data_IF_946029713456
#
_entry.id   IF_946029713456
#
_cell.length_a   1.000
_cell.length_b   1.000
_cell.length_c   1.000
_cell.angle_alpha   90.00
_cell.angle_beta   90.00
_cell.angle_gamma   90.00
#
_symmetry.space_group_name_H-M   'P 1'
#
loop_
_entity.id
_entity.type
_entity.pdbx_description
1 polymer ?
#
# COMPACT_ATOMS: atom_id res chain seq x y z
N UNK A 1 1.99 14.68 -18.45
CA UNK A 1 1.06 14.86 -17.04
C UNK A 1 1.45 14.72 -16.27
N UNK A 2 1.65 15.63 -15.46
CA UNK A 2 2.11 15.42 -13.88
C UNK A 2 1.33 14.66 -12.78
N UNK A 3 0.91 13.12 -13.31
CA UNK A 3 -0.16 12.75 -11.68
C UNK A 3 0.38 13.01 -10.43
N UNK A 4 -0.77 13.12 -9.83
CA UNK A 4 -1.23 13.54 -8.17
C UNK A 4 -0.98 12.89 -7.33
N UNK A 5 -0.39 12.76 -6.33
CA UNK A 5 -1.03 11.67 -5.35
C UNK A 5 -2.12 12.26 -4.23
N UNK A 6 -3.06 11.75 -4.29
CA UNK A 6 -4.37 11.50 -3.35
C UNK A 6 -3.83 11.40 -1.86
N UNK A 7 -4.56 12.06 -1.37
CA UNK A 7 -4.69 11.41 0.04
C UNK A 7 -5.99 11.72 1.13
N UNK A 8 -6.73 10.30 1.50
CA UNK A 8 -7.45 11.13 2.57
C UNK A 8 -7.59 11.22 3.83
N UNK A 9 -8.21 12.46 3.92
CA UNK A 9 -8.19 12.60 5.96
C UNK A 9 -9.60 12.59 6.45
N UNK A 10 -9.25 12.22 7.72
CA UNK A 10 -10.65 12.23 8.65
C UNK A 10 -10.40 12.54 9.88
N UNK A 11 -9.29 13.24 10.06
CA UNK A 11 -8.94 13.95 11.33
C UNK A 11 -7.86 12.96 12.72
N UNK A 12 -8.55 11.70 11.76
CA UNK A 12 -7.35 10.50 12.88
C UNK A 12 -6.10 10.45 12.86
N UNK A 13 -5.03 10.32 13.73
CA UNK A 13 -3.75 10.71 13.89
C UNK A 13 -3.35 9.58 12.68
N UNK A 14 -3.68 8.15 11.99
CA UNK A 14 -3.64 7.21 11.01
C UNK A 14 -3.48 8.15 9.88
N UNK A 15 -5.08 9.22 9.67
CA UNK A 15 -4.81 9.87 8.39
C UNK A 15 -4.18 11.02 8.22
N UNK A 16 -3.09 12.07 9.55
CA UNK A 16 -2.42 12.60 9.80
C UNK A 16 -0.73 11.94 9.25
N UNK A 17 -0.84 10.69 10.01
CA UNK A 17 0.72 9.48 9.30
C UNK A 17 0.43 9.51 7.94
N UNK A 18 -0.28 8.94 7.32
CA UNK A 18 -0.56 8.96 5.90
C UNK A 18 -0.67 10.01 5.54
N UNK A 19 -0.51 11.19 5.39
CA UNK A 19 -0.27 12.69 4.73
C UNK A 19 0.90 12.86 5.17
N UNK A 20 1.56 12.60 6.05
CA UNK A 20 3.08 12.70 6.11
C UNK A 20 4.02 11.71 5.23
N UNK A 21 3.30 10.21 5.20
CA UNK A 21 4.54 9.49 4.09
C UNK A 21 3.67 10.27 2.76
N UNK A 22 2.41 10.73 2.60
CA UNK A 22 2.18 11.03 1.29
C UNK A 22 2.67 11.99 0.63
N UNK A 23 3.25 13.23 1.72
CA UNK A 23 4.10 14.57 0.98
C UNK A 23 5.30 14.00 1.07
N UNK A 24 6.35 13.10 1.55
CA UNK A 24 7.06 12.66 1.18
C UNK A 24 7.55 11.65 0.25
N UNK A 25 6.72 11.12 -0.55
CA UNK A 25 6.21 9.86 -1.38
C UNK A 25 5.99 11.43 -2.68
N UNK A 26 4.99 12.54 -2.61
CA UNK A 26 4.93 13.62 -3.56
C UNK A 26 6.13 13.95 -3.90
N UNK A 27 7.35 14.56 -2.59
CA UNK A 27 8.82 14.88 -3.05
C UNK A 27 9.50 13.90 -4.05
N UNK A 28 9.37 12.95 -3.25
CA UNK A 28 10.56 11.70 -4.33
C UNK A 28 9.68 11.54 -5.24
N UNK A 29 8.25 11.83 -6.21
CA UNK A 29 8.34 11.73 -7.61
C UNK A 29 8.10 12.79 -8.02
N UNK A 30 7.77 14.10 -7.01
CA UNK A 30 7.94 15.54 -7.69
C UNK A 30 6.70 15.62 -8.04
N UNK A 31 5.73 15.40 -7.52
CA UNK A 31 4.16 15.54 -7.98
C UNK A 31 3.43 16.46 -7.19
N UNK A 32 2.52 17.07 -7.67
CA UNK A 32 1.16 17.63 -6.22
C UNK A 32 0.63 16.67 -5.32
N UNK A 33 0.49 17.27 -4.02
CA UNK A 33 -0.09 16.60 -3.25
C UNK A 33 -1.41 16.86 -3.28
N UNK A 34 -2.89 16.41 -3.25
CA UNK A 34 -3.72 16.54 -2.93
C UNK A 34 -4.54 15.93 -1.75
N UNK A 35 -5.03 16.56 -0.86
CA UNK A 35 -5.56 16.50 0.38
C UNK A 35 -7.15 16.45 0.25
N UNK A 36 -7.85 15.10 0.52
CA UNK A 36 -9.19 15.16 0.06
C UNK A 36 -9.82 14.83 1.42
N UNK A 37 -11.04 15.55 1.57
CA UNK A 37 -12.22 15.18 3.29
C UNK A 37 -13.34 14.63 2.25
N UNK A 38 -13.72 13.57 2.52
CA UNK A 38 -15.22 13.26 2.56
C UNK A 38 -15.80 12.92 3.39
N UNK A 39 -17.25 13.47 3.38
CA UNK A 39 -18.26 12.95 4.99
C UNK A 39 -19.26 13.07 4.21
N UNK A 40 -20.69 11.97 4.62
CA UNK A 40 -21.75 11.62 4.28
C UNK A 40 -22.36 13.09 5.35
N UNK A 41 -22.91 14.05 4.31
CA UNK A 41 -24.60 14.57 5.34
C UNK A 41 -25.50 14.28 4.30
N UNK A 42 -26.27 13.35 5.72
CA UNK A 42 -27.76 12.95 5.37
C UNK A 42 -28.67 13.49 6.38
N UNK A 43 -28.66 14.59 6.79
CA UNK A 43 -29.92 15.12 8.19
C UNK A 43 -30.93 15.42 7.76
N UNK A 44 -31.69 14.91 8.80
CA UNK A 44 -33.63 15.12 8.77
C UNK A 44 -33.44 16.92 8.30
N UNK A 45 -34.06 16.88 7.36
CA UNK A 45 -34.62 18.45 6.75
C UNK A 45 -34.52 19.54 8.08
N UNK A 46 -34.65 19.67 8.95
CA UNK A 46 -35.00 20.61 10.00
C UNK A 46 -33.13 21.07 10.78
N UNK A 47 -32.73 19.83 10.70
CA UNK A 47 -31.13 19.63 10.82
C UNK A 47 -30.22 20.34 9.62
N UNK A 48 -30.59 20.39 8.60
CA UNK A 48 -29.58 20.49 7.48
C UNK A 48 -29.12 21.50 7.29
N UNK A 49 -29.90 22.82 7.25
CA UNK A 49 -29.70 24.07 7.07
C UNK A 49 -28.35 24.78 8.11
N UNK A 50 -28.72 24.82 9.44
CA UNK A 50 -27.54 24.97 10.55
C UNK A 50 -26.72 24.07 10.92
N UNK A 51 -26.39 22.46 10.64
CA UNK A 51 -25.14 21.83 10.71
C UNK A 51 -24.47 21.91 9.10
N UNK A 52 -24.78 22.53 8.57
CA UNK A 52 -24.28 22.57 7.34
C UNK A 52 -22.76 23.50 6.98
N UNK A 53 -23.06 24.98 7.96
CA UNK A 53 -21.92 25.69 7.34
C UNK A 53 -20.72 24.92 8.48
N UNK A 54 -21.37 24.54 10.05
CA UNK A 54 -20.48 24.58 10.74
C UNK A 54 -19.40 23.07 10.49
N UNK A 55 -20.07 21.93 9.36
CA UNK A 55 -19.10 20.90 9.24
C UNK A 55 -18.62 21.46 8.00
N UNK A 56 -18.95 22.13 7.24
CA UNK A 56 -17.97 22.42 5.79
C UNK A 56 -16.66 23.46 6.42
N UNK A 57 -17.10 24.54 7.65
CA UNK A 57 -16.06 25.18 8.43
C UNK A 57 -15.03 23.54 8.72
N UNK A 58 -15.94 23.07 9.54
CA UNK A 58 -15.13 22.34 10.20
C UNK A 58 -13.77 21.35 8.87
N UNK A 59 -14.33 20.93 8.09
CA UNK A 59 -13.45 20.05 6.98
C UNK A 59 -12.64 21.00 6.26
N UNK A 60 -13.20 22.85 6.02
CA UNK A 60 -11.93 23.63 5.76
C UNK A 60 -11.00 23.51 6.53
N UNK A 61 -10.93 23.88 7.79
CA UNK A 61 -10.49 23.69 9.45
C UNK A 61 -9.13 22.20 9.08
N UNK A 62 -9.45 21.43 8.97
CA UNK A 62 -8.81 20.07 8.99
C UNK A 62 -8.15 20.12 7.98
N UNK A 63 -8.37 20.70 6.75
CA UNK A 63 -7.56 20.49 5.41
C UNK A 63 -6.63 21.46 5.53
N UNK A 64 -6.88 22.69 5.84
CA UNK A 64 -6.18 24.50 6.04
C UNK A 64 -5.14 23.64 7.38
N UNK A 65 -5.07 22.88 8.47
CA UNK A 65 -4.41 22.56 9.22
C UNK A 65 -3.58 21.49 8.96
N UNK A 66 -3.96 20.44 8.37
CA UNK A 66 -3.16 19.62 7.73
C UNK A 66 -2.03 20.05 6.59
N UNK A 67 -2.40 21.16 5.43
CA UNK A 67 -1.79 21.68 4.57
C UNK A 67 -0.58 22.70 5.40
N UNK A 68 -0.88 23.49 6.63
CA UNK A 68 0.19 24.37 7.06
C UNK A 68 0.91 23.36 7.41
N UNK A 69 0.90 22.06 8.28
CA UNK A 69 1.50 21.29 8.84
C UNK A 69 2.23 20.66 7.97
N UNK A 70 1.88 20.39 6.95
CA UNK A 70 2.66 19.56 5.82
C UNK A 70 3.80 21.12 5.08
N UNK A 71 3.36 21.78 4.40
CA UNK A 71 3.81 23.00 4.15
C UNK A 71 5.25 23.42 5.38
N UNK A 72 4.92 23.53 6.49
CA UNK A 72 5.98 24.01 7.42
C UNK A 72 7.07 22.57 7.16
N UNK A 73 6.64 21.57 7.45
CA UNK A 73 7.86 20.59 7.22
C UNK A 73 8.39 20.42 5.71
N UNK A 74 7.66 20.67 4.58
CA UNK A 74 8.00 20.63 3.21
C UNK A 74 7.53 21.98 2.42
N UNK A 75 8.29 22.93 2.68
CA UNK A 75 8.04 24.05 1.69
C UNK A 75 7.96 23.91 0.25
N UNK A 76 8.72 22.76 -0.31
CA UNK A 76 8.46 22.85 -1.45
C UNK A 76 7.38 21.91 -2.36
N UNK A 77 6.55 21.47 -1.37
CA UNK A 77 5.45 21.05 -1.96
C UNK A 77 4.08 21.57 -2.36
N UNK A 78 3.72 21.57 -3.98
CA UNK A 78 2.44 21.66 -4.07
C UNK A 78 0.99 21.15 -3.86
N UNK A 79 0.33 21.39 -2.51
CA UNK A 79 -0.74 21.49 -1.77
C UNK A 79 -1.96 21.89 -2.24
N UNK A 80 -2.91 20.91 -3.02
CA UNK A 80 -4.16 21.71 -3.10
C UNK A 80 -5.13 20.54 -1.99
N UNK A 81 -6.13 21.03 -1.85
CA UNK A 81 -7.49 20.45 -0.88
C UNK A 81 -8.52 20.62 -1.05
N UNK A 82 -9.53 19.61 -1.20
CA UNK A 82 -10.95 19.43 -1.33
C UNK A 82 -11.60 18.90 -0.43
N UNK A 83 -12.94 18.95 -0.15
CA UNK A 83 -13.84 18.48 0.25
C UNK A 83 -15.19 18.40 -0.27
N UNK A 84 -15.34 17.17 0.16
CA UNK A 84 -16.60 16.62 -1.00
C UNK A 84 -17.91 16.23 0.13
N UNK A 85 -18.88 16.37 0.24
CA UNK A 85 -20.22 16.15 0.50
C UNK A 85 -20.97 14.85 -0.11
N UNK A 86 -20.62 13.08 0.62
CA UNK A 86 -21.07 12.27 0.18
C UNK A 86 -20.01 11.32 0.48
N UNK A 87 -20.35 9.79 0.19
CA UNK A 87 -19.49 8.30 0.51
C UNK A 87 -18.69 8.49 0.23
N UNK A 88 -17.63 8.49 1.52
CA UNK A 88 -16.17 8.44 1.41
C UNK A 88 -15.62 7.68 0.30
N UNK A 89 -15.51 6.57 0.29
CA UNK A 89 -14.81 5.56 -0.66
C UNK A 89 -15.20 5.65 -2.45
N UNK A 90 -16.28 6.72 -2.51
CA UNK A 90 -17.18 6.79 -3.26
C UNK A 90 -16.41 8.48 -4.14
N UNK A 91 -16.49 9.40 -3.06
CA UNK A 91 -15.93 10.72 -3.11
C UNK A 91 -14.48 10.36 -3.73
N UNK A 92 -13.47 9.39 -2.93
CA UNK A 92 -12.07 9.41 -3.01
C UNK A 92 -11.87 8.82 -4.10
N UNK A 93 -12.43 7.75 -4.59
CA UNK A 93 -12.66 7.05 -6.26
C UNK A 93 -12.93 8.09 -7.28
N UNK A 94 -13.69 8.96 -7.05
CA UNK A 94 -13.69 10.02 -7.69
C UNK A 94 -12.58 11.03 -8.11
N UNK A 95 -11.77 11.42 -6.50
CA UNK A 95 -10.63 12.06 -6.52
C UNK A 95 -9.28 11.48 -7.43
N UNK A 96 -9.56 9.85 -7.23
CA UNK A 96 -8.33 9.24 -8.15
C UNK A 96 -8.14 9.46 -9.51
N UNK A 97 -9.05 9.69 -9.99
CA UNK A 97 -9.02 10.26 -11.42
C UNK A 97 -7.35 10.95 -11.43
N UNK A 98 -7.01 10.10 -13.13
CA UNK A 98 -5.99 10.72 -13.16
C UNK A 98 -4.37 11.34 -11.82
N UNK A 99 -4.93 10.37 -10.96
CA UNK A 99 -3.80 10.39 -9.91
C UNK A 99 -2.91 8.93 -10.29
N UNK A 100 -1.31 9.42 -9.71
CA UNK A 100 -0.83 8.09 -9.65
C UNK A 100 -0.85 6.80 -8.43
N UNK A 101 -1.48 7.31 -7.65
CA UNK A 101 -1.94 6.61 -6.64
C UNK A 101 -2.66 7.61 -4.95
N UNK A 102 -3.22 6.57 -4.69
CA UNK A 102 -4.33 6.78 -3.14
C UNK A 102 -3.47 6.92 -2.32
N UNK A 103 -3.36 7.45 -0.73
CA UNK A 103 -2.58 7.28 0.13
C UNK A 103 -3.94 7.46 1.61
N UNK A 104 -3.80 6.09 2.25
CA UNK A 104 -5.30 6.19 3.33
C UNK A 104 -4.20 5.90 4.83
N UNK A 105 -5.02 6.37 5.61
CA UNK A 105 -4.80 5.98 7.40
C UNK A 105 -5.67 4.82 7.71
N UNK A 106 -4.69 3.87 8.00
CA UNK A 106 -5.37 2.28 8.29
C UNK A 106 -4.59 2.34 9.85
N UNK A 107 -5.96 1.84 10.88
CA UNK A 107 -6.21 1.86 12.19
C UNK A 107 -5.38 0.60 12.46
N UNK A 108 -4.95 0.76 13.50
CA UNK A 108 -4.72 -0.19 14.35
C UNK A 108 -5.55 -1.06 15.54
N UNK A 109 -5.87 -1.97 16.02
CA UNK A 109 -6.39 -2.47 17.57
C UNK A 109 -5.01 -2.61 18.44
N UNK A 110 -4.57 -1.62 19.02
CA UNK A 110 -3.37 -1.95 19.90
C UNK A 110 -2.17 -2.80 19.53
N UNK A 111 -1.33 -2.62 20.33
CA UNK A 111 -0.03 -3.47 20.54
C UNK A 111 -0.14 -5.25 19.87
N UNK A 112 -1.02 -5.71 19.87
CA UNK A 112 -1.17 -7.03 20.33
C UNK A 112 -2.13 -7.85 19.37
N UNK A 113 -3.01 -7.23 18.83
CA UNK A 113 -4.06 -8.06 17.97
C UNK A 113 -5.09 -8.23 16.54
N UNK A 114 -3.63 -7.59 15.52
CA UNK A 114 -3.58 -7.17 14.43
C UNK A 114 -4.10 -5.97 13.98
N UNK A 115 -4.78 -5.67 12.99
CA UNK A 115 -4.48 -4.20 12.62
C UNK A 115 -6.25 -4.63 11.69
N UNK A 116 -7.37 -3.97 11.98
CA UNK A 116 -8.93 -3.33 11.20
C UNK A 116 -8.27 -2.29 10.04
N UNK A 117 -8.58 -3.18 8.87
CA UNK A 117 -8.68 -2.46 7.52
C UNK A 117 -10.18 -1.64 7.69
N UNK A 118 -10.55 -0.08 7.99
CA UNK A 118 -11.36 0.78 8.25
C UNK A 118 -12.57 0.69 7.13
N UNK A 119 -13.94 0.34 7.19
CA UNK A 119 -14.62 0.15 5.77
C UNK A 119 -14.49 0.73 5.08
N UNK A 120 -14.12 2.55 4.81
CA UNK A 120 -13.71 3.02 4.12
C UNK A 120 -12.23 2.57 3.14
N UNK A 121 -11.03 2.25 3.95
CA UNK A 121 -9.71 1.13 3.24
C UNK A 121 -10.60 0.11 2.68
N UNK A 122 -11.12 -0.88 2.78
CA UNK A 122 -11.59 -1.76 2.00
C UNK A 122 -12.35 -1.27 1.16
N UNK A 123 -13.80 -0.47 1.06
CA UNK A 123 -14.15 0.12 -0.19
C UNK A 123 -13.49 0.20 -1.47
N UNK A 124 -12.60 1.25 -0.85
CA UNK A 124 -11.97 1.62 -1.53
C UNK A 124 -10.59 0.70 -2.39
N UNK A 125 -9.67 0.15 -1.42
CA UNK A 125 -9.05 -1.00 -1.95
C UNK A 125 -9.79 -1.69 -3.27
N UNK A 126 -11.36 -2.58 -2.81
CA UNK A 126 -11.99 -3.22 -4.03
C UNK A 126 -12.06 -2.11 -4.89
N UNK A 127 -12.45 -0.79 -4.99
CA UNK A 127 -12.91 -0.28 -6.05
C UNK A 127 -12.03 0.67 -6.93
N UNK A 128 -10.82 1.17 -6.43
CA UNK A 128 -10.00 2.00 -7.12
C UNK A 128 -8.83 1.24 -7.40
N UNK A 129 -8.78 1.41 -8.95
CA UNK A 129 -7.43 1.06 -9.96
C UNK A 129 -6.29 1.72 -9.82
N UNK A 130 -6.24 2.69 -8.97
CA UNK A 130 -4.94 3.36 -9.34
C UNK A 130 -3.91 2.87 -7.89
N UNK A 131 -2.84 2.46 -7.77
CA UNK A 131 -1.98 1.93 -6.34
C UNK A 131 -2.79 2.52 -5.01
N UNK A 132 -3.11 1.74 -4.50
CA UNK A 132 -3.87 2.35 -2.92
C UNK A 132 -2.58 2.36 -1.66
N UNK A 133 -2.35 2.63 -1.11
CA UNK A 133 -1.05 2.98 -0.18
C UNK A 133 -2.30 3.08 1.43
N UNK A 134 -1.73 2.39 2.22
CA UNK A 134 -2.34 2.28 3.61
C UNK A 134 -0.99 2.14 4.71
N UNK A 135 -1.64 3.56 5.20
CA UNK A 135 -0.23 4.08 5.84
C UNK A 135 -1.35 3.52 7.87
N UNK A 136 0.05 3.59 8.51
CA UNK A 136 -0.24 3.21 9.99
C UNK A 136 0.10 4.90 10.76
N UNK A 137 -0.58 4.85 11.58
CA UNK A 137 0.03 5.10 12.79
C UNK A 137 0.49 4.37 13.88
N UNK A 138 2.69 4.56 13.30
CA UNK A 138 3.16 4.44 14.29
C UNK A 138 3.88 5.17 14.87
N UNK A 139 4.52 5.32 15.34
CA UNK A 139 5.92 6.56 16.16
C UNK A 139 6.65 6.44 14.99
N UNK A 140 6.91 5.50 14.51
CA UNK A 140 7.72 5.50 12.98
C UNK A 140 6.95 6.36 11.88
N UNK A 141 6.16 6.63 12.01
CA UNK A 141 5.67 7.43 10.56
C UNK A 141 6.05 8.57 10.80
N UNK A 142 6.08 9.14 11.94
CA UNK A 142 6.79 10.87 12.67
C UNK A 142 7.63 10.33 11.82
N UNK A 143 8.88 11.43 11.74
CA UNK A 143 10.16 11.87 11.05
C UNK A 143 11.03 11.57 12.56
N UNK A 144 11.82 10.25 12.53
CA UNK A 144 12.85 10.11 12.94
C UNK A 144 13.91 10.72 12.61
N UNK A 145 14.14 11.92 13.31
CA UNK A 145 15.56 12.35 13.22
C UNK A 145 16.76 12.00 13.34
N UNK A 146 17.09 11.00 12.08
CA UNK A 146 18.01 10.25 11.84
C UNK A 146 17.79 9.07 10.72
N UNK A 147 17.82 9.48 9.13
CA UNK A 147 18.06 8.65 8.50
C UNK A 147 18.26 7.40 7.82
N UNK A 148 17.63 7.18 9.08
CA UNK A 148 17.01 4.98 8.65
C UNK A 148 16.16 4.52 8.29
N UNK A 149 15.01 5.58 7.86
CA UNK A 149 13.98 4.95 6.92
C UNK A 149 14.70 4.83 5.50
N UNK A 150 15.25 5.75 4.76
CA UNK A 150 15.76 5.70 3.57
C UNK A 150 16.25 4.43 3.08
N UNK A 151 17.07 3.23 3.93
CA UNK A 151 17.74 2.13 4.02
C UNK A 151 16.93 0.85 3.99
N UNK A 152 15.68 1.20 4.63
CA UNK A 152 14.49 0.27 4.49
C UNK A 152 13.80 -0.30 3.24
N UNK A 153 14.01 -1.53 2.75
CA UNK A 153 13.74 -1.82 1.32
C UNK A 153 12.64 -1.96 1.15
N UNK A 154 12.20 -2.42 -0.15
CA UNK A 154 10.83 -2.66 -0.44
C UNK A 154 10.70 -4.00 -1.04
N UNK A 155 9.26 -4.50 -0.41
CA UNK A 155 9.42 -5.93 -0.30
C UNK A 155 7.80 -6.04 -1.38
N UNK A 156 8.02 -6.87 -2.32
CA UNK A 156 7.24 -7.39 -2.87
C UNK A 156 7.08 -9.44 -3.09
N UNK A 157 5.97 -9.56 -2.96
CA UNK A 157 5.50 -11.18 -2.99
C UNK A 157 4.97 -10.92 -4.97
N UNK A 158 5.93 -12.36 -5.26
CA UNK A 158 5.81 -12.53 -6.95
C UNK A 158 4.96 -13.56 -6.79
N UNK A 159 4.39 -14.30 -7.24
CA UNK A 159 3.70 -15.28 -7.42
C UNK A 159 3.86 -15.66 -9.42
N UNK A 160 4.75 -16.63 -9.40
CA UNK A 160 5.52 -17.07 -10.36
C UNK A 160 4.52 -18.21 -11.21
N UNK A 161 3.33 -17.95 -10.60
CA UNK A 161 2.38 -19.10 -11.51
C UNK A 161 1.29 -18.20 -12.70
N UNK A 162 1.29 -16.57 -12.05
CA UNK A 162 0.67 -15.82 -12.56
C UNK A 162 1.53 -14.45 -12.28
N UNK A 163 2.26 -14.42 -13.14
CA UNK A 163 3.07 -12.80 -12.92
C UNK A 163 2.12 -11.69 -13.72
N UNK A 164 2.69 -10.24 -12.50
CA UNK A 164 2.01 -9.80 -12.47
C UNK A 164 2.84 -7.91 -13.13
N UNK A 165 2.59 -7.88 -14.50
CA UNK A 165 3.67 -6.75 -14.68
C UNK A 165 3.55 -5.24 -14.05
N UNK A 166 1.95 -4.89 -13.89
CA UNK A 166 1.85 -3.73 -12.77
C UNK A 166 2.23 -3.98 -11.55
N UNK A 167 2.71 -5.11 -11.02
CA UNK A 167 2.78 -5.13 -9.84
C UNK A 167 4.35 -4.88 -9.11
N UNK A 168 5.30 -5.51 -10.60
CA UNK A 168 6.71 -5.49 -10.55
C UNK A 168 6.61 -3.83 -10.67
N UNK A 169 6.22 -3.67 -12.18
CA UNK A 169 6.63 -2.13 -12.40
C UNK A 169 6.22 -1.40 -11.08
N UNK A 170 5.50 -1.42 -10.19
CA UNK A 170 5.53 -0.32 -9.12
C UNK A 170 6.49 -0.56 -8.08
N UNK A 171 6.62 -2.18 -7.93
CA UNK A 171 8.01 -2.31 -7.00
C UNK A 171 9.44 -1.80 -7.27
N UNK A 172 10.02 -1.73 -8.77
CA UNK A 172 10.67 -1.55 -9.16
C UNK A 172 10.98 0.02 -9.27
N UNK A 173 9.83 0.46 -9.62
CA UNK A 173 9.91 2.02 -9.67
C UNK A 173 9.81 2.93 -8.07
N UNK A 174 9.15 2.15 -7.28
CA UNK A 174 9.62 2.67 -5.82
C UNK A 174 10.90 2.07 -5.42
N UNK A 175 11.42 1.35 -5.52
CA UNK A 175 12.85 0.88 -5.15
C UNK A 175 13.78 1.84 -5.52
N UNK A 176 13.87 2.12 -7.00
CA UNK A 176 14.43 2.56 -7.68
C UNK A 176 14.69 4.31 -7.48
N UNK A 177 13.50 4.55 -7.59
CA UNK A 177 13.36 6.06 -6.90
C UNK A 177 14.26 6.33 -4.82
N UNK A 178 13.56 5.51 -4.48
CA UNK A 178 13.75 5.33 -2.51
C UNK A 178 15.69 5.06 -3.01
N UNK A 179 16.25 4.51 -3.79
CA UNK A 179 17.78 3.71 -4.11
C UNK A 179 17.70 2.75 -3.44
N UNK A 180 17.27 1.85 -2.61
CA UNK A 180 16.99 0.99 -1.72
C UNK A 180 16.75 -0.58 -2.24
N UNK A 181 17.39 -1.80 -1.71
CA UNK A 181 17.09 -2.80 -2.24
C UNK A 181 15.70 -2.96 -2.34
N UNK A 182 15.06 -4.47 -3.74
CA UNK A 182 13.94 -4.55 -3.57
C UNK A 182 14.32 -6.16 -2.89
N UNK A 183 13.21 -6.36 -2.34
CA UNK A 183 13.12 -7.93 -1.76
C UNK A 183 12.23 -8.41 -2.68
N UNK A 184 12.70 -9.60 -3.76
CA UNK A 184 11.58 -10.24 -4.24
C UNK A 184 11.14 -11.59 -3.91
N UNK A 185 10.13 -12.12 -2.79
CA UNK A 185 9.66 -12.90 -2.41
C UNK A 185 8.83 -13.83 -3.27
N UNK A 186 9.14 -15.55 -3.15
CA UNK A 186 8.32 -16.22 -3.62
C UNK A 186 8.09 -17.51 -2.85
N UNK A 187 7.29 -17.43 -2.45
CA UNK A 187 6.84 -18.63 -1.37
C UNK A 187 5.87 -19.84 -2.21
N UNK A 188 6.58 -21.14 -1.90
CA UNK A 188 5.77 -22.16 -2.36
C UNK A 188 5.36 -23.12 -1.02
N UNK A 189 4.54 -23.68 -1.32
CA UNK A 189 4.52 -25.18 -0.61
C UNK A 189 4.56 -26.49 -0.83
N UNK A 190 4.68 -27.20 0.28
CA UNK A 190 4.90 -28.62 0.10
C UNK A 190 4.14 -29.55 -0.59
N UNK A 191 3.88 -30.22 -1.59
CA UNK A 191 2.76 -31.11 -1.78
C UNK A 191 2.11 -32.01 -0.32
N UNK A 192 1.23 -31.89 -0.46
CA UNK A 192 0.24 -32.90 0.53
C UNK A 192 0.72 -34.02 1.14
N UNK A 193 1.49 -34.55 -0.50
CA UNK A 193 1.67 -35.88 0.04
C UNK A 193 2.76 -36.24 0.49
N UNK A 194 3.36 -34.91 1.15
CA UNK A 194 4.41 -35.03 1.82
C UNK A 194 4.35 -35.66 3.07
N UNK A 195 3.45 -36.79 3.75
CA UNK A 195 3.20 -38.28 4.03
C UNK A 195 4.12 -39.27 3.99
N UNK A 196 4.22 -39.37 2.42
CA UNK A 196 4.98 -40.46 1.80
C UNK A 196 6.31 -40.22 1.82
N UNK A 197 7.40 -41.61 2.03
CA UNK A 197 8.56 -41.54 2.37
C UNK A 197 9.25 -40.94 1.08
N UNK A 198 9.18 -41.10 -0.12
CA UNK A 198 9.45 -40.59 -1.56
C UNK A 198 9.78 -39.13 -0.90
N UNK A 199 8.88 -38.01 -0.52
CA UNK A 199 8.76 -36.68 -0.45
C UNK A 199 9.90 -35.97 0.53
N UNK A 200 10.69 -36.98 1.48
CA UNK A 200 11.33 -36.55 2.30
C UNK A 200 13.01 -36.97 1.64
N UNK A 201 13.24 -36.81 0.26
CA UNK A 201 14.13 -36.94 -0.70
C UNK A 201 14.67 -35.47 -0.55
N UNK A 202 15.81 -35.19 0.01
CA UNK A 202 16.64 -33.48 -0.25
C UNK A 202 16.79 -33.53 -1.39
N UNK A 203 17.28 -34.46 -2.20
CA UNK A 203 17.84 -34.35 -3.87
C UNK A 203 16.44 -33.41 -4.30
N UNK A 204 15.13 -34.30 -4.32
CA UNK A 204 13.99 -33.70 -4.83
C UNK A 204 13.62 -32.18 -4.62
N UNK A 205 13.74 -32.13 -3.41
CA UNK A 205 13.38 -30.94 -2.64
C UNK A 205 14.46 -29.67 -3.26
N UNK A 206 15.61 -30.10 -3.44
CA UNK A 206 16.16 -29.28 -3.88
C UNK A 206 16.36 -28.49 -5.33
N UNK A 207 15.81 -30.16 -6.08
CA UNK A 207 15.87 -29.53 -7.48
C UNK A 207 14.09 -28.85 -7.54
N UNK A 208 13.14 -28.71 -6.71
CA UNK A 208 12.22 -28.39 -6.92
C UNK A 208 12.66 -27.01 -6.49
N UNK A 209 13.43 -26.45 -5.48
CA UNK A 209 13.69 -25.55 -5.17
C UNK A 209 14.59 -24.82 -5.71
N UNK A 210 15.27 -25.15 -6.66
CA UNK A 210 15.97 -24.64 -8.10
C UNK A 210 15.00 -24.00 -9.28
N UNK A 211 14.55 -25.04 -9.38
CA UNK A 211 13.42 -24.72 -10.54
C UNK A 211 12.56 -23.69 -9.98
N UNK A 212 11.94 -23.30 -8.84
CA UNK A 212 11.01 -22.09 -8.30
C UNK A 212 12.08 -20.90 -8.75
N UNK A 213 13.19 -21.21 -7.97
CA UNK A 213 14.70 -19.95 -8.25
C UNK A 213 14.42 -19.68 -9.75
N UNK A 214 14.98 -20.06 -10.69
CA UNK A 214 14.87 -20.29 -12.16
C UNK A 214 13.61 -19.47 -12.36
N UNK A 215 12.64 -19.95 -12.36
CA UNK A 215 11.53 -19.26 -12.90
C UNK A 215 11.39 -18.25 -12.47
N UNK A 216 11.65 -17.68 -11.26
CA UNK A 216 11.96 -16.09 -10.45
C UNK A 216 12.24 -15.66 -11.10
N UNK A 217 13.87 -15.67 -11.32
CA UNK A 217 15.11 -15.03 -12.13
C UNK A 217 14.42 -14.70 -13.01
N UNK A 218 13.76 -15.66 -14.25
CA UNK A 218 13.41 -15.41 -15.27
C UNK A 218 12.14 -14.40 -15.66
N UNK A 219 11.20 -14.13 -14.26
CA UNK A 219 10.36 -13.33 -14.32
C UNK A 219 10.83 -12.05 -14.27
N UNK A 220 12.31 -12.02 -12.98
CA UNK A 220 12.85 -10.64 -12.85
C UNK A 220 13.79 -10.17 -13.93
N UNK A 221 14.75 -11.02 -14.86
CA UNK A 221 15.50 -10.14 -15.44
C UNK A 221 15.54 -9.45 -16.17
N UNK A 222 13.56 -9.19 -16.65
CA UNK A 222 13.53 -8.13 -17.59
C UNK A 222 13.37 -6.99 -17.03
N UNK A 223 13.02 -6.96 -16.03
CA UNK A 223 12.73 -6.01 -15.01
C UNK A 223 14.48 -5.27 -14.53
N UNK A 224 15.26 -5.89 -14.26
CA UNK A 224 16.75 -6.12 -13.77
C UNK A 224 17.03 -4.83 -15.20
N UNK A 225 17.20 -5.72 -16.15
CA UNK A 225 17.65 -5.01 -17.59
C UNK A 225 16.68 -3.68 -17.38
N UNK A 226 15.44 -3.44 -17.29
CA UNK A 226 14.80 -1.75 -17.32
C UNK A 226 15.15 -1.00 -16.22
N UNK A 227 15.81 -1.51 -14.71
CA UNK A 227 15.66 -0.71 -13.80
C UNK A 227 17.13 -1.37 -13.28
N UNK A 228 18.68 -1.29 -13.60
CA UNK A 228 19.89 -1.75 -13.59
C UNK A 228 20.37 -0.64 -12.26
N UNK A 229 20.29 0.15 -11.50
CA UNK A 229 20.48 0.75 -10.68
C UNK A 229 19.56 0.08 -9.53
N UNK A 230 18.49 -0.83 -9.47
CA UNK A 230 18.18 -1.31 -8.10
C UNK A 230 18.56 -2.54 -7.87
N UNK A 231 19.09 -2.62 -6.54
CA UNK A 231 19.87 -3.80 -5.67
C UNK A 231 18.88 -4.92 -5.58
N UNK A 232 18.62 -5.62 -6.12
CA UNK A 232 17.68 -6.74 -6.14
C UNK A 232 17.80 -8.40 -5.95
N UNK A 233 17.50 -8.35 -4.66
CA UNK A 233 17.42 -9.37 -3.79
C UNK A 233 16.28 -10.51 -3.87
N UNK A 234 16.68 -11.47 -4.70
CA UNK A 234 15.59 -12.77 -5.28
C UNK A 234 15.66 -13.59 -4.38
N UNK A 235 14.19 -14.30 -3.16
CA UNK A 235 14.21 -15.01 -2.67
C UNK A 235 13.11 -15.85 -2.83
N UNK A 236 13.00 -17.28 -2.67
CA UNK A 236 12.29 -18.48 -3.26
C UNK A 236 12.14 -18.95 -1.23
N UNK A 237 11.28 -19.26 -0.93
CA UNK A 237 10.73 -19.81 0.44
C UNK A 237 9.89 -20.91 0.12
N UNK A 238 9.80 -22.02 1.19
CA UNK A 238 8.82 -22.53 1.43
C UNK A 238 7.85 -22.45 3.26
N UNK A 239 6.62 -22.19 2.19
CA UNK A 239 5.64 -22.00 3.49
C UNK A 239 4.62 -20.95 2.79
N UNK A 240 3.80 -20.87 4.19
CA UNK A 240 2.48 -20.17 3.48
C UNK A 240 3.01 -18.37 3.18
N UNK A 241 2.59 -18.01 1.89
CA UNK A 241 3.07 -16.82 1.11
C UNK A 241 2.54 -15.68 2.61
N UNK A 242 1.62 -15.36 2.99
CA UNK A 242 1.40 -14.44 4.14
C UNK A 242 2.31 -14.58 4.88
N UNK A 243 3.04 -15.61 5.49
CA UNK A 243 3.57 -15.59 6.61
C UNK A 243 5.23 -14.97 6.13
N UNK A 244 5.42 -15.56 5.26
CA UNK A 244 6.79 -15.45 4.40
C UNK A 244 6.96 -13.76 4.55
N UNK A 245 5.87 -13.49 3.69
CA UNK A 245 5.79 -12.09 3.34
C UNK A 245 5.82 -10.80 4.85
N UNK A 246 4.73 -11.22 5.65
CA UNK A 246 5.02 -10.50 7.00
C UNK A 246 6.11 -10.76 7.72
N UNK A 247 7.05 -11.78 7.39
CA UNK A 247 8.43 -11.54 8.19
C UNK A 247 9.57 -10.86 7.28
N UNK A 248 10.04 -11.21 6.38
CA UNK A 248 10.56 -10.20 5.34
C UNK A 248 9.96 -8.97 5.51
N UNK A 249 8.64 -8.32 5.72
CA UNK A 249 8.26 -7.16 5.63
C UNK A 249 8.16 -6.59 6.81
N UNK A 250 8.42 -7.23 8.13
CA UNK A 250 8.62 -7.05 9.48
C UNK A 250 9.94 -5.50 9.65
N UNK A 251 10.99 -5.21 8.96
CA UNK A 251 11.46 -4.14 8.67
C UNK A 251 11.78 -3.19 7.50
N UNK A 252 10.82 -3.74 6.55
CA UNK A 252 10.43 -3.03 5.27
C UNK A 252 9.91 -1.55 5.25
N UNK A 253 10.37 -1.30 4.47
CA UNK A 253 10.04 0.87 4.03
C UNK A 253 8.12 0.69 3.45
N UNK A 254 8.50 -0.15 2.58
CA UNK A 254 7.19 -0.93 1.97
C UNK A 254 6.93 -1.94 1.30
N UNK A 255 5.67 -2.54 1.80
CA UNK A 255 5.12 -4.03 1.52
C UNK A 255 4.40 -3.46 0.39
N UNK A 256 4.46 -4.47 -0.96
CA UNK A 256 3.88 -4.17 -2.06
C UNK A 256 2.81 -5.72 -2.30
N UNK A 257 1.71 -5.53 -2.33
CA UNK A 257 0.46 -6.84 -3.27
C UNK A 257 -0.25 -6.43 -3.98
N UNK A 258 -0.24 -7.58 -4.52
CA UNK A 258 -0.95 -7.44 -5.52
C UNK A 258 -2.61 -7.82 -5.33
N UNK A 259 -3.47 -7.12 -5.94
CA UNK A 259 -4.71 -7.70 -5.68
C UNK A 259 -5.34 -7.88 -7.26
N UNK A 260 -6.21 -8.66 -7.66
CA UNK A 260 -6.71 -9.45 -8.62
C UNK A 260 -8.24 -8.28 -8.67
N UNK A 261 -8.75 -7.65 -9.86
CA UNK A 261 -9.85 -6.73 -10.57
C UNK A 261 -10.76 -8.13 -10.71
N UNK A 262 -11.88 -8.52 -9.48
CA UNK A 262 -12.78 -9.28 -10.11
C UNK A 262 -13.92 -8.81 -10.43
N UNK A 263 -14.59 -9.09 -11.36
CA UNK A 263 -15.68 -8.17 -12.24
C UNK A 263 -16.58 -9.06 -11.32
N UNK A 264 -16.73 -9.94 -10.97
CA UNK A 264 -18.15 -10.88 -10.40
C UNK A 264 -18.06 -10.71 -8.81
N UNK A 265 -19.18 -10.09 -8.08
CA UNK A 265 -20.02 -9.87 -7.14
C UNK A 265 -19.64 -11.03 -6.21
N UNK A 266 -19.01 -12.28 -5.92
CA UNK A 266 -19.13 -13.28 -5.02
C UNK A 266 -17.86 -13.32 -5.06
N UNK A 267 -17.36 -13.25 -3.60
CA UNK A 267 -16.22 -14.29 -3.16
C UNK A 267 -15.20 -12.63 -2.26
N UNK A 268 -13.97 -13.29 -0.97
CA UNK A 268 -12.93 -12.39 -0.81
C UNK A 268 -12.57 -11.88 -2.47
N UNK A 269 -12.37 -10.06 -1.98
CA UNK A 269 -12.68 -9.73 -3.41
C UNK A 269 -10.84 -9.20 -3.49
N UNK A 270 -10.26 -9.38 -2.97
CA UNK A 270 -8.33 -8.44 -2.31
C UNK A 270 -7.50 -10.04 -2.02
N UNK A 271 -8.56 -11.60 -2.02
CA UNK A 271 -7.09 -12.29 -2.10
C UNK A 271 -6.86 -12.46 -0.74
N UNK A 272 -6.22 -13.94 -0.08
CA UNK A 272 -5.98 -14.20 1.20
C UNK A 272 -4.61 -13.53 1.56
N UNK A 273 -3.72 -13.23 1.02
CA UNK A 273 -2.35 -12.52 0.70
C UNK A 273 -2.58 -11.09 1.37
N UNK A 274 -2.78 -10.32 0.42
CA UNK A 274 -3.47 -9.14 0.65
C UNK A 274 -4.41 -8.94 1.73
N UNK A 275 -5.34 -9.79 2.20
CA UNK A 275 -5.86 -9.70 3.21
C UNK A 275 -5.10 -9.36 4.08
N UNK A 276 -4.14 -11.00 4.32
CA UNK A 276 -3.35 -11.01 5.94
C UNK A 276 -2.22 -9.72 5.93
N UNK A 277 -1.83 -9.58 4.87
CA UNK A 277 -0.71 -8.25 4.74
C UNK A 277 -1.38 -7.20 5.51
N UNK A 278 -2.52 -7.10 4.63
CA UNK A 278 -3.25 -5.08 5.23
C UNK A 278 -3.83 -5.23 6.33
N UNK A 279 -3.86 -6.46 7.40
CA UNK A 279 -4.19 -6.40 8.67
C UNK A 279 -3.45 -7.14 9.69
N UNK A 280 -2.05 -7.18 8.96
CA UNK A 280 -1.18 -7.73 10.29
C UNK A 280 0.56 -7.05 9.61
N UNK A 281 0.69 -6.31 8.32
CA UNK A 281 1.82 -5.67 7.96
C UNK A 281 2.36 -4.52 8.91
N UNK A 282 2.94 -4.44 9.96
CA UNK A 282 4.14 -3.38 10.49
C UNK A 282 4.22 -1.96 9.29
N UNK A 283 4.97 -2.42 8.38
CA UNK A 283 4.97 -1.37 7.20
C UNK A 283 3.89 -1.22 6.55
N UNK A 284 4.34 0.25 5.70
CA UNK A 284 3.08 0.86 5.15
C UNK A 284 3.19 -0.25 3.89
N UNK A 285 1.64 -0.76 3.28
CA UNK A 285 1.17 -1.21 2.02
C UNK A 285 0.54 -0.94 0.85
N UNK A 286 1.36 -0.81 0.07
CA UNK A 286 0.83 -0.45 -1.24
C UNK A 286 0.43 -2.10 -2.34
N UNK A 287 -0.96 -1.91 -2.17
CA UNK A 287 -2.24 -2.70 -2.84
C UNK A 287 -2.13 -2.12 -4.56
N UNK A 288 -1.60 -3.23 -5.48
CA UNK A 288 -1.76 -2.76 -7.13
C UNK A 288 -2.68 -3.59 -7.41
N UNK A 289 -3.86 -3.13 -8.22
CA UNK A 289 -4.67 -3.76 -8.93
C UNK A 289 -4.67 -4.22 -10.04
N UNK A 290 -5.20 -5.05 -10.49
CA UNK A 290 -3.91 -6.48 -11.86
C UNK A 290 -5.44 -6.91 -12.22
N UNK A 291 -5.55 -7.70 -13.44
CA UNK A 291 -6.45 -8.41 -14.16
C UNK A 291 -5.57 -9.67 -13.56
#
# INVERSE_FOLDING_TARGET
MNRRIVVGLDGSAESVAAAHWAAREALLRRVPLHLVHAEIWDPPLIVAAAGSEERRQAARTLLREASDELLDKHPQLDISAESFDGQPAASLAHATAGASMLVLGSRGLGTLRGFVLGSVGMAVVHSVEQPVVLVRASEDALPHVQGRHLDRGVVVGVDTGRPCDALLSFAFDEASRRGCTLHALHSWMLPPLAGSGAAYNPEVNARIAQLKRTGLDDILRPWQDMYPGVDLDAQVTVGPCAEQLLEAGSEAGLMVVGRRIRRSSVGTHIGPVAHAILHHSTAPVAVIAHE
#
